data_IF_110983274394
#
_entry.id   IF_110983274394
#
_cell.length_a   1.000
_cell.length_b   1.000
_cell.length_c   1.000
_cell.angle_alpha   90.00
_cell.angle_beta   90.00
_cell.angle_gamma   90.00
#
_symmetry.space_group_name_H-M   'P 1'
#
loop_
_entity.id
_entity.type
_entity.pdbx_description
1 polymer ?
#
# COMPACT_ATOMS: atom_id res chain seq x y z
N UNK A 1 15.33 -9.53 17.47
CA UNK A 1 15.47 -9.45 17.31
C UNK A 1 14.79 -9.08 16.58
N UNK A 2 14.93 -8.50 15.77
CA UNK A 2 14.29 -8.38 14.74
C UNK A 2 13.26 -9.02 13.61
N UNK A 3 11.94 -8.24 13.79
CA UNK A 3 11.21 -8.93 12.92
C UNK A 3 11.17 -8.74 11.60
N UNK A 4 10.84 -9.37 10.58
CA UNK A 4 10.64 -9.18 9.57
C UNK A 4 9.66 -8.71 8.64
N UNK A 5 9.48 -7.81 8.28
CA UNK A 5 8.26 -7.22 7.39
C UNK A 5 8.32 -7.42 5.84
N UNK A 6 7.08 -7.97 5.22
CA UNK A 6 7.06 -8.26 3.96
C UNK A 6 6.02 -7.25 3.34
N UNK A 7 6.41 -6.97 2.36
CA UNK A 7 5.33 -5.45 2.15
C UNK A 7 5.41 -5.69 0.96
N UNK A 8 3.68 -6.15 -0.15
CA UNK A 8 3.63 -6.11 -1.59
C UNK A 8 2.47 -5.05 -1.63
N UNK A 9 2.50 -4.58 -3.07
CA UNK A 9 2.11 -4.22 -3.57
C UNK A 9 0.62 -5.18 -4.19
N UNK A 10 -0.52 -4.58 -3.73
CA UNK A 10 -1.63 -5.66 -3.63
C UNK A 10 -2.86 -4.69 -5.20
N UNK A 11 -2.49 -3.52 -4.65
CA UNK A 11 -4.00 -3.39 -6.35
C UNK A 11 -3.23 -1.64 -6.37
N UNK A 12 -3.45 -1.39 -7.86
CA UNK A 12 -2.42 0.15 -8.39
C UNK A 12 -4.18 0.41 -9.25
N UNK A 13 -4.36 1.55 -8.99
CA UNK A 13 -5.77 2.00 -9.72
C UNK A 13 -5.60 3.74 -9.91
N UNK A 14 -6.15 4.10 -11.23
CA UNK A 14 -6.34 5.24 -11.21
C UNK A 14 -7.42 6.15 -11.88
N UNK A 15 -7.94 7.09 -11.02
CA UNK A 15 -9.22 7.65 -10.95
C UNK A 15 -9.11 8.31 -12.15
N UNK A 16 -10.09 8.89 -12.81
CA UNK A 16 -10.31 9.89 -14.04
C UNK A 16 -9.90 11.30 -13.29
N UNK A 17 -9.68 11.78 -12.45
CA UNK A 17 -9.21 13.00 -11.68
C UNK A 17 -7.46 12.65 -11.94
N UNK A 18 -7.15 11.86 -12.37
CA UNK A 18 -5.86 11.76 -12.39
C UNK A 18 -5.28 11.40 -10.54
N UNK A 19 -6.13 11.09 -9.95
CA UNK A 19 -5.72 10.50 -8.17
C UNK A 19 -5.42 8.87 -8.70
N UNK A 20 -3.59 8.66 -8.02
CA UNK A 20 -3.37 7.00 -8.28
C UNK A 20 -3.65 6.61 -6.81
N UNK A 21 -4.31 5.44 -6.83
CA UNK A 21 -4.66 5.17 -5.86
C UNK A 21 -3.68 3.61 -5.63
N UNK A 22 -3.06 3.62 -4.31
CA UNK A 22 -1.98 1.84 -4.23
C UNK A 22 -2.86 1.62 -2.97
N UNK A 23 -2.50 0.21 -2.82
CA UNK A 23 -2.83 -0.82 -1.50
C UNK A 23 -1.18 -1.44 -1.44
N UNK A 24 -0.97 -1.63 -0.14
CA UNK A 24 0.18 -1.86 0.59
C UNK A 24 -0.06 -2.76 1.54
N UNK A 25 0.03 -4.36 1.26
CA UNK A 25 0.16 -5.02 2.52
C UNK A 25 1.41 -5.43 3.01
N UNK A 26 1.17 -5.01 4.77
CA UNK A 26 2.32 -5.36 5.76
C UNK A 26 1.93 -6.60 5.79
N UNK A 27 2.59 -7.52 6.11
CA UNK A 27 2.85 -8.83 6.69
C UNK A 27 4.53 -8.64 7.69
N UNK A 28 4.47 -9.02 9.02
CA UNK A 28 5.15 -9.17 10.15
C UNK A 28 4.84 -10.50 10.35
N UNK A 29 6.44 -10.76 11.26
CA UNK A 29 6.65 -12.05 11.31
C UNK A 29 5.66 -12.95 12.31
N UNK A 30 4.64 -12.83 13.03
CA UNK A 30 4.15 -12.85 13.84
C UNK A 30 2.61 -12.85 13.11
N UNK A 31 2.51 -12.87 11.93
CA UNK A 31 1.24 -13.64 11.03
C UNK A 31 0.18 -12.14 11.13
N UNK A 32 0.50 -11.06 11.78
CA UNK A 32 0.04 -9.80 11.65
C UNK A 32 -0.21 -8.61 10.31
N UNK A 33 -1.56 -8.86 9.68
CA UNK A 33 -1.63 -7.88 8.12
C UNK A 33 -2.16 -6.78 9.16
N UNK A 34 -1.36 -5.62 7.94
CA UNK A 34 -1.75 -4.13 7.36
C UNK A 34 -1.85 -3.82 6.35
N UNK A 35 -3.25 -3.42 5.96
CA UNK A 35 -2.95 -2.90 4.77
C UNK A 35 -3.22 -1.21 4.88
N UNK A 36 -2.22 -0.54 3.96
CA UNK A 36 -2.47 0.96 3.79
C UNK A 36 -2.50 1.00 2.37
N UNK A 37 -3.48 2.32 2.97
CA UNK A 37 -4.32 3.11 1.52
C UNK A 37 -3.16 4.37 1.47
N UNK A 38 -2.58 4.49 -0.13
CA UNK A 38 -1.77 5.55 -0.14
C UNK A 38 -2.48 6.30 -1.48
N UNK A 39 -2.95 7.39 -1.25
CA UNK A 39 -3.79 8.66 -2.61
C UNK A 39 -2.41 9.67 -2.34
N UNK A 40 -2.19 9.53 -4.36
CA UNK A 40 -1.60 10.88 -4.89
C UNK A 40 -2.08 11.01 -5.93
N UNK A 41 -2.21 12.60 -5.12
CA UNK A 41 -2.99 13.52 -6.54
C UNK A 41 -1.54 14.34 -7.06
N UNK A 42 -2.15 14.19 -8.44
CA UNK A 42 -1.42 15.24 -9.24
C UNK A 42 -1.71 16.02 -9.66
N UNK A 43 -1.31 17.34 -9.87
CA UNK A 43 -1.81 18.88 -10.18
C UNK A 43 -0.60 18.95 -11.44
N UNK A 44 -1.41 19.55 -11.92
CA UNK A 44 -0.83 20.36 -13.15
C UNK A 44 -0.29 21.66 -13.41
#
# INVERSE_FOLDING_TARGET
>A
MGGTIKIEEKLFGKLDNGTEVKLFQLTNENGMIVEVVILTKHYQ
#
